data_IF_956419029777
#
_entry.id   IF_956419029777
#
_cell.length_a   1.000
_cell.length_b   1.000
_cell.length_c   1.000
_cell.angle_alpha   90.00
_cell.angle_beta   90.00
_cell.angle_gamma   90.00
#
_symmetry.space_group_name_H-M   'P 1'
#
loop_
_entity.id
_entity.type
_entity.pdbx_description
1 polymer ?
#
# COMPACT_ATOMS: atom_id res chain seq x y z
N UNK A 1 -10.04 12.09 -18.93
CA UNK A 1 -9.22 12.41 -17.15
C UNK A 1 -9.93 12.29 -15.68
N UNK A 2 -9.82 11.70 -14.99
CA UNK A 2 -10.88 11.94 -13.54
C UNK A 2 -10.81 13.23 -12.92
N UNK A 3 -11.19 13.07 -11.71
CA UNK A 3 -11.39 14.47 -10.88
C UNK A 3 -10.01 14.59 -10.51
N UNK A 4 -8.84 14.06 -10.42
CA UNK A 4 -8.00 14.74 -10.26
C UNK A 4 -6.75 15.33 -11.37
N UNK A 5 -7.44 15.06 -12.31
CA UNK A 5 -6.64 15.41 -13.71
C UNK A 5 -5.52 14.20 -14.44
N UNK A 6 -5.94 12.99 -14.29
CA UNK A 6 -5.41 11.72 -14.70
C UNK A 6 -5.70 11.37 -15.43
N UNK A 7 -5.21 11.25 -16.47
CA UNK A 7 -5.81 10.70 -17.87
C UNK A 7 -5.65 8.94 -17.98
N UNK A 8 -6.81 8.46 -18.68
CA UNK A 8 -7.20 6.75 -18.77
C UNK A 8 -5.62 6.32 -19.35
N UNK A 9 -4.86 6.92 -20.39
CA UNK A 9 -4.02 6.52 -21.08
C UNK A 9 -2.75 6.25 -19.74
N UNK A 10 -2.13 7.20 -18.70
CA UNK A 10 -1.75 6.86 -17.57
C UNK A 10 -2.03 5.56 -16.79
N UNK A 11 -3.22 4.82 -16.56
CA UNK A 11 -3.66 4.18 -15.58
C UNK A 11 -3.51 2.75 -16.63
N UNK A 12 -3.63 2.42 -17.62
CA UNK A 12 -3.31 1.06 -18.29
C UNK A 12 -1.68 1.29 -19.28
N UNK A 13 -0.59 2.26 -18.82
CA UNK A 13 0.36 2.35 -19.14
C UNK A 13 1.51 1.00 -19.16
N UNK A 14 1.27 0.89 -18.06
CA UNK A 14 2.33 -0.55 -17.31
C UNK A 14 1.87 -1.96 -18.24
N UNK A 15 0.43 -1.97 -18.24
CA UNK A 15 -0.23 -2.71 -19.12
C UNK A 15 0.30 -2.98 -20.31
N UNK A 16 0.51 -1.82 -21.25
CA UNK A 16 0.44 -1.21 -22.56
C UNK A 16 2.20 -2.04 -22.94
N UNK A 17 3.10 -1.82 -21.81
CA UNK A 17 4.50 -1.65 -22.11
C UNK A 17 4.95 -3.19 -21.48
N UNK A 18 3.92 -3.31 -20.53
CA UNK A 18 4.85 -4.93 -20.41
C UNK A 18 3.37 -5.42 -20.28
N UNK A 19 3.45 -6.18 -21.37
CA UNK A 19 2.66 -7.09 -22.20
C UNK A 19 2.31 -8.27 -21.68
N UNK A 20 3.18 -8.91 -20.64
CA UNK A 20 3.24 -9.70 -19.73
C UNK A 20 2.91 -10.03 -18.22
N UNK A 21 2.17 -8.72 -18.48
CA UNK A 21 1.45 -8.08 -16.33
C UNK A 21 0.28 -9.02 -16.89
N UNK A 22 0.30 -9.38 -15.49
CA UNK A 22 -0.86 -10.33 -14.53
C UNK A 22 -2.53 -9.32 -15.10
N UNK A 23 -1.81 -8.52 -14.65
CA UNK A 23 -3.46 -6.97 -14.48
C UNK A 23 -2.92 -6.17 -15.29
N UNK A 24 -1.78 -5.24 -15.17
CA UNK A 24 -1.22 -4.37 -16.09
C UNK A 24 -2.34 -2.82 -15.95
N UNK A 25 -2.99 -2.69 -15.13
CA UNK A 25 -4.31 -1.67 -14.67
C UNK A 25 -3.62 -1.09 -13.00
N UNK A 26 -3.18 0.40 -13.29
CA UNK A 26 -3.27 0.94 -12.01
C UNK A 26 -4.23 2.45 -11.82
N UNK A 27 -5.02 2.42 -10.65
CA UNK A 27 -5.89 3.70 -10.65
C UNK A 27 -4.92 4.94 -10.51
N UNK A 28 -5.25 5.69 -10.91
CA UNK A 28 -4.57 7.14 -10.51
C UNK A 28 -4.77 7.82 -9.17
N UNK A 29 -5.97 7.51 -9.02
CA UNK A 29 -7.00 8.13 -8.02
C UNK A 29 -8.06 7.58 -7.46
N UNK A 30 -9.18 7.68 -6.26
CA UNK A 30 -9.57 7.42 -5.63
C UNK A 30 -10.73 7.40 -7.13
N UNK A 31 -11.21 8.40 -7.60
CA UNK A 31 -12.02 9.15 -8.86
C UNK A 31 -12.20 7.53 -9.77
N UNK A 32 -10.82 7.77 -9.94
CA UNK A 32 -10.45 6.78 -10.90
C UNK A 32 -11.30 5.41 -11.20
N UNK A 33 -11.74 4.99 -10.17
CA UNK A 33 -12.63 3.45 -10.42
C UNK A 33 -14.11 3.90 -10.54
N UNK A 34 -14.30 4.89 -10.07
CA UNK A 34 -16.07 5.47 -10.38
C UNK A 34 -16.15 5.75 -12.37
N UNK A 35 -15.49 6.99 -12.40
CA UNK A 35 -15.10 7.34 -13.81
C UNK A 35 -14.45 6.28 -14.73
N UNK A 36 -13.58 5.50 -14.80
CA UNK A 36 -13.63 4.38 -15.63
C UNK A 36 -14.14 2.90 -15.20
N UNK A 37 -15.53 3.19 -14.38
CA UNK A 37 -15.89 2.05 -13.80
C UNK A 37 -15.91 0.88 -15.06
N UNK A 38 -16.12 1.35 -16.26
CA UNK A 38 -16.43 -0.12 -16.80
C UNK A 38 -14.99 -0.73 -17.32
N UNK A 39 -14.26 -0.33 -17.07
CA UNK A 39 -13.07 -1.24 -17.27
C UNK A 39 -12.06 -1.77 -15.83
N UNK A 40 -12.32 -0.65 -14.76
CA UNK A 40 -11.87 -0.85 -12.84
C UNK A 40 -12.84 -2.32 -12.73
N UNK A 41 -14.18 -2.63 -12.65
CA UNK A 41 -15.08 -3.03 -12.10
C UNK A 41 -14.78 -4.39 -12.91
N UNK A 42 -14.56 -4.86 -14.40
CA UNK A 42 -14.51 -6.04 -14.79
C UNK A 42 -13.28 -6.83 -14.06
N UNK A 43 -12.28 -6.01 -13.89
CA UNK A 43 -10.93 -5.88 -13.67
C UNK A 43 -10.64 -6.80 -12.23
N UNK A 44 -11.56 -5.73 -11.24
CA UNK A 44 -11.72 -6.54 -10.07
C UNK A 44 -12.57 -7.33 -9.85
N UNK A 45 -13.90 -7.40 -10.58
CA UNK A 45 -14.31 -8.37 -10.51
C UNK A 45 -13.43 -10.36 -10.92
N UNK A 46 -13.00 -10.23 -12.23
CA UNK A 46 -12.11 -11.13 -13.00
C UNK A 46 -11.04 -11.07 -11.46
N UNK A 47 -10.52 -10.66 -11.53
CA UNK A 47 -9.17 -11.05 -10.31
C UNK A 47 -9.53 -11.36 -8.74
N UNK A 48 -10.74 -10.31 -8.33
CA UNK A 48 -10.68 -10.85 -6.81
C UNK A 48 -12.21 -11.97 -6.80
N UNK A 49 -12.91 -11.70 -7.52
CA UNK A 49 -14.07 -13.00 -7.77
C UNK A 49 -15.14 -12.67 -6.65
N UNK A 50 -15.29 -10.79 -6.72
CA UNK A 50 -16.49 -10.27 -6.53
C UNK A 50 -17.03 -9.41 -7.30
N UNK A 51 -18.72 -9.53 -6.92
CA UNK A 51 -19.45 -8.86 -8.10
C UNK A 51 -19.33 -7.29 -7.88
N UNK A 52 -19.94 -6.44 -8.88
CA UNK A 52 -19.89 -5.21 -8.76
C UNK A 52 -20.58 -4.97 -7.11
N UNK A 53 -22.21 -5.32 -7.10
CA UNK A 53 -22.37 -4.79 -6.17
C UNK A 53 -22.22 -5.79 -4.63
N UNK A 54 -20.90 -6.11 -4.59
CA UNK A 54 -20.43 -6.31 -3.28
C UNK A 54 -20.04 -5.80 -2.68
N UNK A 55 -20.27 -5.64 -1.34
CA UNK A 55 -19.44 -4.75 0.03
C UNK A 55 -18.42 -5.13 0.80
N UNK A 56 -17.26 -4.42 0.66
CA UNK A 56 -16.38 -5.10 1.14
C UNK A 56 -16.55 -4.23 3.14
N UNK A 57 -16.24 -5.03 4.23
CA UNK A 57 -16.64 -4.68 5.33
C UNK A 57 -15.19 -4.59 6.00
N UNK A 58 -14.78 -3.21 6.51
CA UNK A 58 -13.41 -3.14 7.24
C UNK A 58 -13.81 -3.27 8.35
N UNK A 59 -12.38 -3.85 9.18
CA UNK A 59 -12.83 -4.08 10.45
C UNK A 59 -10.91 -3.87 11.52
N UNK A 60 -10.75 -3.21 12.01
CA UNK A 60 -9.39 -2.54 12.43
C UNK A 60 -9.76 -3.18 14.09
N UNK A 61 -10.39 -3.01 14.76
CA UNK A 61 -10.42 -3.45 16.18
C UNK A 61 -9.90 -5.13 16.33
N UNK A 62 -8.31 -5.01 16.89
CA UNK A 62 -8.20 -6.16 16.93
C UNK A 62 -8.75 -6.83 18.73
N UNK A 63 -9.45 -6.49 19.45
CA UNK A 63 -10.31 -7.05 20.10
C UNK A 63 -11.33 -7.66 20.28
N UNK A 64 -11.32 -7.54 18.88
CA UNK A 64 -12.46 -8.70 18.23
C UNK A 64 -12.18 -10.34 17.95
N UNK A 65 -10.44 -9.81 17.87
CA UNK A 65 -10.40 -11.46 17.22
C UNK A 65 -9.32 -12.40 18.64
N UNK A 66 -10.28 -13.60 18.08
CA UNK A 66 -10.08 -14.44 18.86
C UNK A 66 -8.99 -15.67 18.77
N UNK A 67 -7.96 -14.82 18.90
CA UNK A 67 -6.71 -15.78 18.61
C UNK A 67 -6.11 -16.58 19.95
N UNK A 68 -6.83 -17.45 21.04
CA UNK A 68 -6.22 -18.67 21.60
C UNK A 68 -4.57 -18.53 21.51
N UNK A 69 -4.06 -18.35 22.64
CA UNK A 69 -2.33 -18.96 22.90
C UNK A 69 -2.08 -20.32 22.07
N UNK A 70 -1.28 -20.49 21.29
CA UNK A 70 -0.49 -21.73 20.43
C UNK A 70 -0.19 -22.34 21.78
N UNK A 71 -0.85 -24.06 21.26
CA UNK A 71 0.01 -24.97 22.33
C UNK A 71 1.43 -25.34 22.12
N UNK A 72 2.21 -25.47 22.83
CA UNK A 72 3.60 -25.24 22.51
C UNK A 72 3.93 -26.24 21.59
N UNK A 73 3.47 -27.39 21.70
CA UNK A 73 3.81 -27.79 20.07
C UNK A 73 3.48 -27.33 18.48
N UNK A 74 2.57 -26.44 18.59
CA UNK A 74 2.33 -25.68 17.80
C UNK A 74 2.97 -24.29 17.37
N UNK A 75 3.54 -24.05 18.83
CA UNK A 75 3.96 -22.56 18.55
C UNK A 75 5.84 -23.25 18.70
N UNK A 76 6.38 -24.38 18.40
CA UNK A 76 7.38 -24.98 18.24
C UNK A 76 7.57 -25.33 16.62
N UNK A 77 6.41 -25.07 16.05
CA UNK A 77 6.43 -25.78 14.62
C UNK A 77 6.86 -24.44 13.79
N UNK A 78 5.87 -23.03 14.33
CA UNK A 78 6.09 -22.05 13.82
C UNK A 78 7.04 -20.95 13.53
N UNK A 79 7.92 -20.91 12.79
CA UNK A 79 8.58 -20.05 12.67
C UNK A 79 8.74 -18.30 13.10
N UNK A 80 7.95 -17.96 12.52
CA UNK A 80 7.28 -16.28 12.10
C UNK A 80 5.48 -16.07 11.86
N UNK A 81 5.67 -14.72 12.40
CA UNK A 81 4.52 -14.81 12.00
C UNK A 81 3.99 -12.78 11.31
N UNK A 82 3.78 -12.78 10.24
CA UNK A 82 3.74 -11.33 9.43
C UNK A 82 2.46 -10.87 8.96
N UNK A 83 2.00 -9.43 9.10
CA UNK A 83 1.32 -9.08 8.67
C UNK A 83 1.21 -7.56 8.07
N UNK A 84 0.61 -7.38 7.03
CA UNK A 84 1.02 -6.19 6.15
C UNK A 84 -0.19 -5.62 5.74
N UNK A 85 -0.99 -4.52 6.11
CA UNK A 85 -1.71 -4.08 5.37
C UNK A 85 -1.26 -2.83 4.08
N UNK A 86 -1.78 -2.16 3.69
CA UNK A 86 -1.94 -1.39 2.17
C UNK A 86 -2.64 0.01 2.46
N UNK A 87 -1.84 1.25 2.61
CA UNK A 87 -3.26 1.97 2.58
C UNK A 87 -2.55 3.00 1.73
N UNK A 88 -3.34 4.23 1.75
CA UNK A 88 -3.09 5.73 1.11
C UNK A 88 -3.87 6.14 1.56
N UNK A 89 -3.62 7.64 1.85
CA UNK A 89 -3.69 9.42 2.71
C UNK A 89 -5.00 9.79 1.64
N UNK A 90 -6.27 9.78 2.34
CA UNK A 90 -7.43 10.27 2.03
C UNK A 90 -7.28 11.50 1.16
N UNK A 91 -6.59 12.51 1.69
CA UNK A 91 -6.31 13.65 0.67
C UNK A 91 -5.56 13.98 -0.55
N UNK A 92 -4.75 12.97 -1.05
CA UNK A 92 -4.20 12.87 -2.25
C UNK A 92 -4.76 11.57 -3.34
N UNK A 93 -4.02 11.85 -4.54
CA UNK A 93 -4.19 11.21 -5.80
C UNK A 93 -3.79 9.68 -5.24
N UNK A 94 -3.47 8.81 -5.76
CA UNK A 94 -3.13 7.37 -5.15
C UNK A 94 -1.62 7.29 -6.42
N UNK A 95 -1.00 6.51 -6.02
CA UNK A 95 0.32 6.27 -6.26
C UNK A 95 0.71 6.65 -7.87
N UNK A 96 0.31 6.75 -8.70
CA UNK A 96 0.10 6.86 -10.15
C UNK A 96 -0.24 7.94 -9.90
N UNK A 97 -1.08 8.70 -9.64
CA UNK A 97 -1.71 10.17 -9.49
C UNK A 97 -1.11 11.08 -8.94
N UNK A 98 -0.04 11.04 -8.18
CA UNK A 98 0.44 11.89 -6.56
C UNK A 98 1.50 12.57 -7.68
N UNK A 99 1.44 13.92 -7.02
CA UNK A 99 2.63 15.11 -7.83
C UNK A 99 3.74 14.55 -6.78
N UNK A 100 4.97 15.34 -7.41
CA UNK A 100 6.01 15.63 -6.31
C UNK A 100 6.22 16.72 -5.23
N UNK A 101 4.89 17.54 -5.36
CA UNK A 101 4.88 18.15 -4.10
C UNK A 101 3.63 17.31 -3.03
N UNK A 102 2.20 16.87 -3.45
CA UNK A 102 1.87 15.93 -2.52
C UNK A 102 2.53 15.28 -2.29
N UNK A 103 3.44 14.40 -2.65
CA UNK A 103 4.00 13.14 -2.37
C UNK A 103 4.61 13.13 -0.97
N UNK A 104 5.81 14.77 -1.07
CA UNK A 104 6.64 15.40 0.01
C UNK A 104 5.55 15.74 1.08
N UNK A 105 4.46 16.39 0.64
CA UNK A 105 3.35 16.26 1.67
C UNK A 105 3.17 14.74 3.04
N UNK A 106 2.64 13.76 2.03
CA UNK A 106 2.03 12.88 1.90
C UNK A 106 2.96 12.18 3.25
N UNK A 107 4.34 12.21 2.77
CA UNK A 107 5.86 11.95 3.74
C UNK A 107 5.44 12.85 4.90
N UNK A 108 5.54 14.14 5.32
CA UNK A 108 5.41 14.95 6.22
C UNK A 108 4.06 14.52 7.42
N UNK A 109 3.23 14.09 6.38
CA UNK A 109 1.61 13.28 7.29
C UNK A 109 2.52 12.11 7.86
N UNK A 110 3.11 11.23 7.26
CA UNK A 110 3.51 9.95 8.05
C UNK A 110 4.83 10.22 8.96
N UNK A 111 5.57 11.08 8.28
CA UNK A 111 6.93 11.78 9.52
C UNK A 111 6.27 12.19 10.82
N UNK A 112 5.35 12.87 10.78
CA UNK A 112 4.63 13.90 12.00
C UNK A 112 3.76 13.01 12.91
N UNK A 113 3.28 12.05 12.05
CA UNK A 113 2.24 10.61 12.87
C UNK A 113 3.47 9.58 13.57
N UNK A 114 3.87 9.11 13.25
CA UNK A 114 5.28 8.63 13.58
C UNK A 114 6.41 8.84 14.22
N UNK A 115 6.31 9.77 14.79
CA UNK A 115 6.91 11.21 15.58
C UNK A 115 5.79 10.50 17.10
N UNK A 116 4.70 10.51 16.98
CA UNK A 116 3.87 10.35 18.09
C UNK A 116 4.32 9.21 18.52
N UNK A 117 4.51 8.09 18.05
CA UNK A 117 4.98 6.61 18.12
C UNK A 117 5.33 6.51 19.85
N UNK A 118 4.86 5.64 20.74
CA UNK A 118 5.28 5.64 22.02
C UNK A 118 5.50 4.11 22.50
N UNK A 119 6.20 3.58 23.71
CA UNK A 119 6.24 2.30 23.78
C UNK A 119 7.03 0.83 22.70
N UNK A 120 5.89 0.04 22.44
CA UNK A 120 7.31 -0.60 21.27
C UNK A 120 7.10 -0.21 19.93
N UNK A 121 6.12 0.95 19.10
CA UNK A 121 6.07 1.42 18.21
C UNK A 121 7.05 2.93 17.95
N UNK A 122 7.89 2.88 19.13
CA UNK A 122 8.70 4.14 18.88
C UNK A 122 10.13 3.45 18.02
N UNK A 123 9.95 4.51 16.94
CA UNK A 123 11.67 4.49 16.42
C UNK A 123 11.88 5.38 15.55
N UNK A 124 12.46 5.43 14.54
CA UNK A 124 13.15 6.24 13.76
C UNK A 124 12.64 6.10 12.29
N UNK A 125 12.15 7.48 11.44
CA UNK A 125 12.00 7.27 10.04
C UNK A 125 13.97 7.54 9.96
N UNK A 126 13.60 6.83 8.23
CA UNK A 126 14.92 7.02 7.66
C UNK A 126 14.69 7.44 6.46
N UNK A 127 14.68 8.76 6.06
CA UNK A 127 14.65 9.19 4.56
C UNK A 127 15.65 8.76 3.98
N UNK A 128 15.00 8.12 2.18
CA UNK A 128 15.71 7.67 0.94
C UNK A 128 16.89 8.78 0.93
N UNK A 129 16.65 10.28 0.69
CA UNK A 129 17.21 10.77 0.33
C UNK A 129 18.30 11.44 0.92
N UNK A 130 18.02 11.44 1.99
CA UNK A 130 18.93 11.78 3.27
C UNK A 130 20.06 10.62 3.89
N UNK A 131 19.58 9.01 3.72
CA UNK A 131 20.24 8.19 4.22
C UNK A 131 21.43 7.81 4.41
N UNK A 132 22.30 7.57 5.29
CA UNK A 132 23.43 7.46 5.35
C UNK A 132 23.89 5.90 4.64
N UNK A 133 24.82 5.65 4.69
CA UNK A 133 25.79 4.50 4.13
C UNK A 133 25.26 3.30 5.35
N UNK A 134 25.64 4.07 6.16
CA UNK A 134 25.56 2.90 7.38
C UNK A 134 24.08 2.53 7.35
N UNK A 135 23.16 3.61 7.37
CA UNK A 135 21.88 3.41 7.65
C UNK A 135 21.24 2.20 6.80
N UNK A 136 21.73 2.46 5.40
CA UNK A 136 21.40 1.99 4.51
C UNK A 136 21.75 0.19 4.57
N UNK A 137 22.88 -0.01 4.94
CA UNK A 137 23.60 -1.15 5.13
C UNK A 137 22.66 -1.96 5.74
N UNK A 138 22.58 -1.47 7.27
CA UNK A 138 22.21 -1.99 8.40
C UNK A 138 20.44 -2.45 7.95
N UNK A 139 19.57 -1.12 7.40
CA UNK A 139 18.25 -1.69 6.67
C UNK A 139 18.15 -2.45 5.48
N UNK A 140 19.27 -3.17 4.96
CA UNK A 140 19.57 -4.21 3.83
C UNK A 140 19.53 -5.44 4.41
N UNK A 141 20.32 -5.55 5.78
CA UNK A 141 20.69 -6.72 6.44
C UNK A 141 19.64 -7.05 7.50
N UNK A 142 18.72 -5.75 7.94
CA UNK A 142 17.45 -6.21 8.92
C UNK A 142 16.67 -6.23 7.53
N UNK A 143 16.63 -6.75 6.13
CA UNK A 143 15.54 -6.93 4.95
C UNK A 143 14.32 -5.77 5.43
N UNK A 144 14.79 -4.63 5.63
CA UNK A 144 13.60 -3.45 5.53
C UNK A 144 13.80 -2.53 4.00
N UNK A 145 14.83 -2.61 3.90
CA UNK A 145 14.98 -1.39 2.52
C UNK A 145 14.13 -1.87 1.27
N UNK A 146 13.88 -0.85 0.34
CA UNK A 146 12.88 -1.47 -0.47
C UNK A 146 14.03 -0.42 -1.73
N UNK A 147 13.96 -0.43 -2.79
CA UNK A 147 14.75 -0.10 -4.01
C UNK A 147 13.58 0.65 -4.81
N UNK A 148 14.28 1.50 -5.62
CA UNK A 148 13.14 1.63 -7.20
C UNK A 148 12.68 0.24 -8.26
N UNK A 149 11.69 0.24 -8.32
CA UNK A 149 10.93 -0.41 -8.90
C UNK A 149 11.07 -0.60 -10.57
#
# INVERSE_FOLDING_TARGET
MDKHGVPFEQMILSGAQNVDSGIGIYAGSHDAYYTFSDIFDRVIEDYHKHPKQAKHISNMDYTQLKCPPLSAEDASMIISTRIRVGRNFADFPLGPGISDQQRKQAFEYALRATKEFKGELAGKMYPLDSMSEVDRRKLIDDHFLFKEG
#
